data_IF_785934595211
#
_entry.id   IF_785934595211
#
_cell.length_a   1.000
_cell.length_b   1.000
_cell.length_c   1.000
_cell.angle_alpha   90.00
_cell.angle_beta   90.00
_cell.angle_gamma   90.00
#
_symmetry.space_group_name_H-M   'P 1'
#
loop_
_entity.id
_entity.type
_entity.pdbx_description
1 polymer ?
#
# COMPACT_ATOMS: atom_id res chain seq x y z
N UNK A 1 -2.78 -16.79 0.65
CA UNK A 1 -3.73 -15.48 -0.48
C UNK A 1 -2.60 -13.77 -0.36
N UNK A 2 -2.76 -13.36 -1.16
CA UNK A 2 -1.97 -11.91 -1.45
C UNK A 2 -2.53 -11.19 -0.57
N UNK A 3 -1.47 -9.88 -0.02
CA UNK A 3 -1.40 -8.86 1.22
C UNK A 3 -2.01 -7.55 0.05
N UNK A 4 -0.60 -7.89 -0.98
CA UNK A 4 -0.04 -6.87 -2.11
C UNK A 4 0.20 -6.85 -3.22
N UNK A 5 0.12 -6.47 -4.39
CA UNK A 5 0.26 -6.54 -5.82
C UNK A 5 0.86 -5.10 -6.33
N UNK A 6 2.16 -5.26 -7.01
CA UNK A 6 2.22 -3.90 -7.81
C UNK A 6 2.80 -4.72 -9.16
N UNK A 7 2.44 -4.13 -10.23
CA UNK A 7 2.84 -4.40 -11.62
C UNK A 7 4.10 -3.53 -11.91
N UNK A 8 5.38 -3.54 -11.98
CA UNK A 8 6.03 -2.18 -12.82
C UNK A 8 6.72 -2.40 -14.51
N UNK A 9 6.12 -1.96 -15.34
CA UNK A 9 6.35 -2.43 -16.65
C UNK A 9 7.80 -2.67 -16.93
N UNK A 10 8.26 -3.32 -17.31
CA UNK A 10 9.92 -3.31 -17.88
C UNK A 10 10.25 -2.77 -19.31
N UNK A 11 9.40 -3.75 -20.24
CA UNK A 11 9.51 -3.43 -21.85
C UNK A 11 8.30 -3.94 -22.51
N UNK A 12 7.27 -3.03 -23.56
CA UNK A 12 6.18 -3.35 -24.22
C UNK A 12 5.39 -4.36 -23.17
N UNK A 13 4.83 -5.29 -23.22
CA UNK A 13 3.78 -6.30 -22.40
C UNK A 13 4.83 -7.24 -21.07
N UNK A 14 5.93 -7.05 -21.44
CA UNK A 14 6.57 -6.96 -19.61
C UNK A 14 6.51 -6.88 -18.42
N UNK A 15 6.11 -7.12 -17.34
CA UNK A 15 6.09 -6.83 -15.87
C UNK A 15 6.83 -7.19 -15.61
N UNK A 16 7.72 -6.83 -14.54
CA UNK A 16 7.98 -7.04 -13.13
C UNK A 16 6.93 -6.87 -12.31
N UNK A 17 6.01 -7.92 -11.69
CA UNK A 17 4.97 -8.23 -10.44
C UNK A 17 5.47 -8.18 -9.33
N UNK A 18 5.68 -7.29 -8.42
CA UNK A 18 6.07 -7.36 -6.78
C UNK A 18 4.67 -7.21 -6.33
N UNK A 19 4.82 -8.89 -5.78
CA UNK A 19 4.08 -9.75 -4.93
C UNK A 19 3.99 -10.26 -3.44
N UNK A 20 3.11 -9.45 -2.11
CA UNK A 20 3.40 -9.61 -1.04
C UNK A 20 2.00 -10.71 -0.79
N UNK A 21 2.52 -11.96 0.14
CA UNK A 21 1.75 -13.07 0.31
C UNK A 21 1.68 -13.25 1.57
N UNK A 22 0.62 -14.29 1.78
CA UNK A 22 1.01 -14.70 3.54
C UNK A 22 2.46 -15.22 4.16
N UNK A 23 3.19 -15.63 2.73
CA UNK A 23 4.75 -16.40 2.71
C UNK A 23 5.86 -15.46 3.34
N UNK A 24 5.25 -14.38 2.16
CA UNK A 24 6.36 -13.05 2.11
C UNK A 24 5.96 -12.24 1.17
N UNK A 25 7.13 -11.78 0.54
CA UNK A 25 7.62 -11.00 -0.55
C UNK A 25 8.24 -11.98 -1.76
N UNK A 26 7.40 -11.62 -2.83
CA UNK A 26 8.39 -12.15 -4.46
C UNK A 26 8.31 -11.03 -5.54
N UNK A 27 9.06 -11.27 -6.13
CA UNK A 27 9.24 -10.38 -7.58
C UNK A 27 8.43 -11.82 -8.62
N UNK A 28 8.00 -11.68 -9.44
CA UNK A 28 7.64 -12.60 -10.64
C UNK A 28 7.92 -11.87 -11.80
N UNK A 29 8.59 -12.28 -13.37
CA UNK A 29 8.86 -11.98 -13.89
C UNK A 29 7.08 -12.00 -15.15
N UNK A 30 6.43 -11.75 -15.52
CA UNK A 30 5.15 -11.86 -16.17
C UNK A 30 4.93 -11.31 -17.09
N UNK A 31 4.31 -11.96 -18.54
CA UNK A 31 3.43 -11.25 -19.92
C UNK A 31 2.31 -10.83 -19.33
N UNK A 32 1.67 -9.77 -20.10
CA UNK A 32 0.57 -9.23 -19.66
C UNK A 32 -0.05 -9.59 -21.32
N UNK A 33 -0.82 -11.04 -21.39
CA UNK A 33 -1.28 -11.21 -22.37
C UNK A 33 -2.61 -11.05 -22.73
N UNK A 34 -2.89 -10.80 -23.90
CA UNK A 34 -4.47 -10.42 -24.18
C UNK A 34 -5.00 -11.92 -24.56
N UNK A 35 -6.47 -11.61 -24.55
CA UNK A 35 -6.90 -12.88 -25.75
C UNK A 35 -7.61 -12.17 -27.35
N UNK A 36 -7.78 -13.35 -27.99
CA UNK A 36 -8.50 -12.69 -29.26
C UNK A 36 -9.05 -14.00 -29.82
N UNK A 37 -10.72 -13.45 -30.30
CA UNK A 37 -11.10 -14.63 -30.87
C UNK A 37 -10.53 -15.56 -32.03
N UNK A 38 -10.78 -16.98 -32.53
CA UNK A 38 -10.09 -17.39 -32.79
C UNK A 38 -11.13 -19.03 -33.48
N UNK A 39 -10.87 -19.24 -34.58
CA UNK A 39 -11.31 -20.52 -34.63
C UNK A 39 -11.59 -21.70 -33.34
N UNK A 40 -12.18 -22.27 -33.18
CA UNK A 40 -12.38 -23.23 -32.64
C UNK A 40 -11.40 -24.42 -32.09
N UNK A 41 -10.62 -25.13 -33.22
CA UNK A 41 -9.79 -25.50 -32.97
C UNK A 41 -8.10 -25.56 -32.87
N UNK A 42 -8.50 -23.88 -32.67
CA UNK A 42 -7.18 -22.95 -32.03
C UNK A 42 -7.20 -22.34 -30.50
N UNK A 43 -8.37 -22.55 -30.27
CA UNK A 43 -8.85 -22.03 -28.89
C UNK A 43 -7.93 -22.68 -27.61
N UNK A 44 -7.79 -21.99 -26.84
CA UNK A 44 -7.77 -22.44 -25.35
C UNK A 44 -8.17 -22.11 -24.59
N UNK A 45 -9.29 -21.29 -24.72
CA UNK A 45 -9.73 -20.17 -23.39
C UNK A 45 -11.44 -20.30 -24.13
N UNK A 46 -12.39 -20.26 -23.39
CA UNK A 46 -13.41 -19.62 -23.73
C UNK A 46 -14.09 -18.53 -23.06
N UNK A 47 -14.93 -17.21 -24.12
CA UNK A 47 -14.63 -16.24 -23.82
C UNK A 47 -15.82 -16.12 -22.41
N UNK A 48 -16.74 -14.89 -21.71
CA UNK A 48 -17.83 -14.88 -21.07
C UNK A 48 -19.26 -15.16 -21.71
N UNK A 49 -19.24 -14.80 -23.00
CA UNK A 49 -20.58 -15.22 -24.09
C UNK A 49 -20.30 -16.62 -24.83
N UNK A 50 -19.24 -17.62 -24.63
CA UNK A 50 -18.71 -18.79 -25.68
C UNK A 50 -17.95 -18.38 -26.42
N UNK A 51 -17.47 -17.34 -26.59
CA UNK A 51 -16.12 -17.21 -28.03
C UNK A 51 -15.07 -17.93 -27.71
N UNK A 52 -14.64 -18.85 -28.42
CA UNK A 52 -13.32 -19.22 -28.69
C UNK A 52 -11.76 -18.31 -28.77
N UNK A 53 -11.82 -18.01 -28.24
CA UNK A 53 -10.20 -17.35 -27.55
C UNK A 53 -9.09 -18.26 -27.82
N UNK A 54 -7.97 -17.26 -27.98
CA UNK A 54 -6.53 -17.63 -27.81
C UNK A 54 -5.25 -16.58 -27.34
N UNK A 55 -4.25 -16.89 -26.28
CA UNK A 55 -3.65 -16.04 -25.88
C UNK A 55 -3.15 -15.46 -26.54
N UNK A 56 -2.60 -14.34 -26.83
CA UNK A 56 -1.58 -13.25 -27.53
C UNK A 56 -0.21 -12.35 -26.79
N UNK A 57 0.90 -12.56 -26.84
CA UNK A 57 1.89 -11.86 -26.15
C UNK A 57 1.68 -10.60 -26.50
N UNK A 58 1.91 -10.21 -28.09
CA UNK A 58 2.33 -8.91 -28.94
C UNK A 58 0.76 -8.53 -29.04
N UNK A 59 0.16 -7.36 -28.16
CA UNK A 59 -1.03 -6.67 -28.96
C UNK A 59 -0.96 -5.19 -28.15
N UNK A 60 -1.68 -4.61 -29.33
CA UNK A 60 -1.60 -2.87 -29.00
C UNK A 60 -3.55 -2.40 -28.43
N UNK A 61 -3.44 -1.60 -27.13
CA UNK A 61 -4.83 -1.63 -26.68
C UNK A 61 -5.41 -0.73 -27.74
N UNK A 62 -5.29 -0.59 -28.89
CA UNK A 62 -6.32 -0.14 -30.09
C UNK A 62 -6.83 -1.09 -30.73
N UNK A 63 -6.64 -2.25 -30.59
CA UNK A 63 -6.82 -3.12 -31.55
C UNK A 63 -8.87 -3.74 -31.15
N UNK A 64 -9.97 -3.55 -31.69
CA UNK A 64 -11.05 -4.06 -30.85
C UNK A 64 -12.02 -5.03 -30.48
N UNK A 65 -10.62 -6.50 -31.14
CA UNK A 65 -11.10 -7.80 -31.36
C UNK A 65 -10.59 -8.19 -30.14
N UNK A 66 -9.57 -7.67 -28.85
CA UNK A 66 -9.26 -7.49 -28.04
C UNK A 66 -10.45 -7.91 -26.83
N UNK A 67 -9.74 -8.66 -26.22
CA UNK A 67 -10.61 -9.30 -24.80
C UNK A 67 -9.89 -9.12 -23.75
N UNK A 68 -9.76 -8.84 -22.59
CA UNK A 68 -9.46 -8.67 -21.27
C UNK A 68 -8.39 -7.28 -21.16
N UNK A 69 -8.26 -6.71 -22.16
CA UNK A 69 -7.39 -5.55 -21.95
C UNK A 69 -7.22 -4.19 -21.99
N UNK A 70 -8.96 -3.85 -21.14
CA UNK A 70 -8.91 -3.00 -20.65
C UNK A 70 -8.86 -3.14 -18.72
N UNK A 71 -8.43 -4.71 -18.28
CA UNK A 71 -7.98 -4.95 -17.00
C UNK A 71 -6.48 -4.67 -16.80
N UNK A 72 -5.96 -3.43 -15.12
CA UNK A 72 -4.73 -3.52 -15.17
C UNK A 72 -3.80 -4.34 -15.11
N UNK A 73 -2.41 -4.18 -15.26
CA UNK A 73 -1.76 -5.88 -15.43
C UNK A 73 -1.56 -6.05 -14.39
N UNK A 74 -1.59 -5.43 -12.70
CA UNK A 74 -1.94 -6.36 -11.66
C UNK A 74 -3.39 -6.99 -11.06
N UNK A 75 -4.12 -6.44 -11.74
CA UNK A 75 -5.42 -6.79 -11.92
C UNK A 75 -5.82 -8.63 -12.72
N UNK A 76 -5.12 -8.10 -13.58
CA UNK A 76 -5.27 -9.28 -14.47
C UNK A 76 -4.13 -10.55 -13.94
N UNK A 77 -2.83 -10.11 -13.60
CA UNK A 77 -2.10 -11.18 -13.15
C UNK A 77 -2.69 -11.51 -11.93
N UNK A 78 -3.55 -11.11 -11.08
CA UNK A 78 -4.56 -11.98 -9.77
C UNK A 78 -5.34 -12.47 -9.93
N UNK A 79 -6.21 -12.30 -11.37
CA UNK A 79 -6.83 -13.12 -11.40
C UNK A 79 -6.74 -14.69 -12.22
N UNK A 80 -5.27 -14.28 -13.29
CA UNK A 80 -4.69 -15.54 -13.44
C UNK A 80 -4.22 -16.66 -12.37
N UNK A 81 -3.85 -15.61 -11.28
CA UNK A 81 -3.10 -17.11 -10.22
C UNK A 81 -3.86 -17.20 -8.99
N UNK A 82 -5.02 -16.44 -8.95
CA UNK A 82 -5.42 -16.43 -7.77
C UNK A 82 -7.38 -16.80 -8.06
N UNK A 83 -7.73 -16.78 -9.52
CA UNK A 83 -8.84 -16.72 -9.81
C UNK A 83 -10.39 -17.85 -9.63
N UNK A 84 -9.09 -18.95 -8.73
CA UNK A 84 -10.08 -20.42 -8.88
C UNK A 84 -9.65 -20.46 -7.45
N UNK A 85 -9.00 -19.34 -6.72
CA UNK A 85 -8.90 -20.03 -4.95
C UNK A 85 -9.65 -18.89 -4.18
N UNK A 86 -10.68 -19.62 -3.58
CA UNK A 86 -11.90 -19.03 -2.19
C UNK A 86 -11.04 -18.97 -0.99
N UNK A 87 -10.02 -19.64 -1.11
CA UNK A 87 -9.14 -19.04 0.80
C UNK A 87 -9.22 -17.45 0.60
N UNK A 88 -9.72 -17.17 2.15
CA UNK A 88 -9.34 -15.90 2.80
C UNK A 88 -7.75 -15.57 2.86
N UNK A 89 -7.54 -14.50 2.59
CA UNK A 89 -6.20 -13.64 3.13
C UNK A 89 -6.33 -13.58 4.83
N UNK A 90 -5.57 -13.95 5.06
CA UNK A 90 -4.95 -13.79 6.70
C UNK A 90 -5.09 -11.68 6.90
N UNK A 91 -5.35 -11.68 7.88
CA UNK A 91 -6.15 -9.97 8.56
C UNK A 91 -4.64 -9.53 8.13
N UNK A 92 -4.96 -8.34 7.63
CA UNK A 92 -4.27 -7.43 7.32
C UNK A 92 -3.71 -6.62 8.46
N UNK A 93 -2.55 -6.34 8.83
CA UNK A 93 -2.18 -5.45 9.90
C UNK A 93 -2.27 -4.04 9.17
N UNK A 94 -3.34 -3.45 10.43
CA UNK A 94 -3.96 -2.01 9.76
C UNK A 94 -3.16 -1.09 11.21
N UNK A 95 -2.29 -0.10 10.62
CA UNK A 95 -1.93 1.14 11.44
C UNK A 95 -2.15 2.60 11.01
N UNK A 96 -3.09 3.16 11.82
CA UNK A 96 -3.86 4.13 11.89
C UNK A 96 -2.96 5.06 12.57
N UNK A 97 -2.59 6.42 11.89
CA UNK A 97 -1.77 7.32 12.29
C UNK A 97 -2.03 8.61 11.74
N UNK A 98 -1.80 9.96 12.15
CA UNK A 98 -1.52 10.90 12.13
C UNK A 98 -1.04 12.08 12.79
N UNK A 99 -0.36 13.06 12.33
CA UNK A 99 0.34 14.12 12.99
C UNK A 99 0.36 15.28 13.04
N UNK A 100 0.71 16.04 14.06
CA UNK A 100 0.67 17.58 14.11
C UNK A 100 1.72 18.36 14.11
N UNK A 101 2.12 19.46 13.11
CA UNK A 101 3.28 20.40 13.25
C UNK A 101 3.14 21.43 13.93
N UNK A 102 4.09 22.22 14.37
CA UNK A 102 4.20 23.50 14.10
C UNK A 102 3.39 24.09 13.49
N UNK A 103 2.73 25.59 13.88
CA UNK A 103 2.22 26.04 12.55
C UNK A 103 2.86 26.87 11.56
N UNK A 104 2.61 26.99 10.34
CA UNK A 104 3.23 27.05 9.26
C UNK A 104 2.44 27.88 8.44
N UNK A 105 2.91 28.88 7.15
CA UNK A 105 2.09 30.17 6.69
C UNK A 105 1.50 28.69 5.38
N UNK A 106 1.71 28.39 4.92
CA UNK A 106 1.05 27.77 3.48
C UNK A 106 0.66 26.68 3.43
N UNK A 107 0.10 25.26 3.48
CA UNK A 107 0.65 23.81 3.04
C UNK A 107 0.44 23.92 1.44
N UNK A 108 1.88 24.18 1.28
CA UNK A 108 2.07 23.76 -0.35
C UNK A 108 2.82 22.57 -0.90
N UNK A 109 2.51 22.23 -1.65
CA UNK A 109 3.57 20.56 -1.86
C UNK A 109 4.93 20.90 -1.49
N UNK A 110 5.71 21.59 -1.79
CA UNK A 110 7.23 22.04 -1.48
C UNK A 110 7.21 22.56 -0.03
N UNK A 111 6.08 22.98 0.46
CA UNK A 111 6.21 23.36 2.25
C UNK A 111 6.01 21.85 2.85
N UNK A 112 5.31 21.17 1.89
CA UNK A 112 5.28 19.85 3.03
C UNK A 112 6.60 18.59 2.76
N UNK A 113 7.44 18.69 1.65
CA UNK A 113 7.99 18.17 1.24
C UNK A 113 9.30 18.32 2.09
N UNK A 114 9.46 19.94 1.99
CA UNK A 114 10.95 20.32 2.91
C UNK A 114 10.61 20.03 4.19
N UNK A 115 9.49 19.99 5.17
CA UNK A 115 9.33 20.04 6.56
C UNK A 115 9.90 20.85 7.27
N UNK A 116 10.02 22.03 7.08
CA UNK A 116 10.12 23.27 7.89
C UNK A 116 10.30 23.14 9.03
N UNK A 117 9.01 22.78 9.41
CA UNK A 117 8.38 22.83 10.94
C UNK A 117 8.63 21.66 11.98
N UNK A 118 8.51 21.48 13.05
CA UNK A 118 9.33 20.72 14.05
C UNK A 118 7.58 19.56 13.74
N UNK A 119 7.08 18.33 13.95
CA UNK A 119 6.29 17.62 14.29
C UNK A 119 6.35 17.74 15.58
N UNK A 120 4.76 18.09 15.93
CA UNK A 120 4.54 18.26 17.89
C UNK A 120 3.85 17.28 18.59
N UNK A 121 3.05 16.17 17.66
CA UNK A 121 2.64 15.21 18.28
C UNK A 121 2.53 14.24 16.91
N UNK A 122 2.38 12.50 17.14
CA UNK A 122 2.20 11.54 16.43
C UNK A 122 1.22 10.73 17.18
N UNK A 123 0.11 10.54 16.74
CA UNK A 123 -1.05 9.34 17.62
C UNK A 123 -1.35 8.26 16.58
N UNK A 124 -0.95 7.27 16.98
CA UNK A 124 -1.00 5.92 16.52
C UNK A 124 -2.04 5.29 16.86
N UNK A 125 -2.84 3.84 15.83
CA UNK A 125 -3.40 3.07 16.87
C UNK A 125 -3.28 1.84 15.91
N UNK A 126 -2.66 0.84 16.58
CA UNK A 126 -2.50 -0.92 16.21
C UNK A 126 -3.70 -1.07 16.23
N UNK A 127 -4.50 -1.70 15.09
CA UNK A 127 -5.98 -2.23 14.98
C UNK A 127 -5.60 -3.82 15.32
N UNK A 128 -4.62 -4.35 15.19
CA UNK A 128 -4.65 -5.63 15.57
C UNK A 128 -4.23 -5.61 16.65
N UNK A 129 -3.45 -5.11 17.98
CA UNK A 129 -3.03 -5.33 19.24
C UNK A 129 -4.48 -4.45 19.80
N UNK A 130 -5.34 -3.89 19.65
CA UNK A 130 -5.87 -2.73 19.67
C UNK A 130 -5.58 -1.91 21.33
N UNK A 131 -3.84 -1.31 20.19
CA UNK A 131 -3.27 -0.42 20.70
C UNK A 131 -3.02 1.23 20.61
N UNK A 132 -3.09 1.90 21.37
CA UNK A 132 -2.86 3.13 20.47
C UNK A 132 -1.62 3.97 21.74
N UNK A 133 -1.17 5.01 20.89
CA UNK A 133 -0.49 5.93 21.69
C UNK A 133 -0.73 7.19 21.20
N UNK A 134 -0.58 8.51 21.78
CA UNK A 134 0.04 9.32 21.79
C UNK A 134 1.36 10.16 21.74
N UNK A 135 2.67 10.55 21.33
CA UNK A 135 3.20 10.63 20.86
C UNK A 135 3.65 12.48 21.16
N UNK A 136 4.05 12.85 22.14
CA UNK A 136 3.61 14.74 22.00
C UNK A 136 5.90 14.90 22.27
N UNK A 137 5.77 15.94 21.66
CA UNK A 137 7.13 17.08 22.05
C UNK A 137 6.92 17.81 23.20
N UNK A 138 7.95 17.53 24.08
CA UNK A 138 7.12 18.61 25.30
C UNK A 138 8.52 19.08 26.16
N UNK A 139 9.40 19.66 25.34
CA UNK A 139 10.96 20.43 25.19
C UNK A 139 10.84 20.72 27.31
N UNK A 140 9.92 21.38 27.66
CA UNK A 140 10.00 22.06 28.64
C UNK A 140 9.79 20.64 29.92
N UNK A 141 9.64 19.15 29.68
CA UNK A 141 9.17 18.00 30.66
C UNK A 141 8.18 18.54 31.32
N UNK A 142 7.00 19.22 31.34
CA UNK A 142 6.06 19.58 31.86
C UNK A 142 5.07 18.78 31.76
N UNK A 143 4.68 17.36 31.14
CA UNK A 143 4.05 16.18 31.23
C UNK A 143 4.15 14.82 31.48
N UNK A 144 3.72 14.18 32.36
CA UNK A 144 4.49 12.88 32.57
C UNK A 144 3.87 11.72 31.92
N UNK A 145 4.16 11.01 31.89
CA UNK A 145 4.03 9.44 30.81
C UNK A 145 2.78 8.90 31.35
N UNK A 146 1.74 9.03 30.62
CA UNK A 146 1.06 8.11 31.58
C UNK A 146 0.76 7.00 30.85
N UNK A 147 -0.04 6.13 31.21
CA UNK A 147 -0.43 4.83 30.41
C UNK A 147 -1.69 4.24 30.94
N UNK A 148 -2.63 3.82 30.47
CA UNK A 148 -4.40 3.30 30.91
C UNK A 148 -4.26 1.78 29.98
N UNK A 149 -3.99 0.84 30.00
CA UNK A 149 -4.26 -0.16 29.24
C UNK A 149 -3.73 -0.32 28.00
N UNK A 150 -4.82 -0.40 26.73
CA UNK A 150 -3.96 -0.16 26.00
C UNK A 150 -3.68 1.25 25.25
N UNK A 151 -3.32 2.29 26.04
CA UNK A 151 -3.83 3.47 26.00
C UNK A 151 -2.46 4.52 26.56
N UNK A 152 -1.92 5.05 25.38
CA UNK A 152 -0.50 5.62 25.88
C UNK A 152 0.09 6.98 25.65
N UNK A 153 0.25 7.65 26.91
CA UNK A 153 0.68 9.12 26.02
C UNK A 153 2.12 9.16 26.67
N UNK A 154 3.04 9.36 25.49
CA UNK A 154 4.46 9.78 26.19
C UNK A 154 5.05 10.73 25.34
N UNK A 155 5.71 11.98 26.25
CA UNK A 155 6.24 12.63 25.91
C UNK A 155 7.62 12.74 26.10
N UNK A 156 8.22 13.74 24.70
CA UNK A 156 9.72 13.86 24.59
C UNK A 156 10.12 14.98 24.36
N UNK A 157 11.39 15.07 24.98
CA UNK A 157 12.04 16.24 24.52
C UNK A 157 12.44 16.54 23.70
N UNK A 158 12.80 16.33 22.45
CA UNK A 158 13.53 16.23 21.48
C UNK A 158 12.46 15.94 20.32
N UNK A 159 12.66 16.38 19.44
CA UNK A 159 11.73 15.55 17.66
C UNK A 159 12.44 14.88 17.50
N UNK A 160 13.73 14.36 17.69
CA UNK A 160 13.90 13.52 17.12
C UNK A 160 14.24 12.16 17.55
N UNK A 161 13.84 12.07 19.33
CA UNK A 161 13.42 11.37 20.01
C UNK A 161 12.27 11.01 19.70
N UNK A 162 10.91 11.25 19.61
CA UNK A 162 9.40 11.67 19.28
C UNK A 162 9.75 10.55 17.60
N UNK A 163 10.51 10.91 16.68
CA UNK A 163 10.37 10.41 15.40
C UNK A 163 10.72 9.42 15.13
N UNK A 164 12.42 8.92 16.28
CA UNK A 164 12.58 7.25 16.26
C UNK A 164 11.88 6.60 16.99
N UNK A 165 11.33 7.10 18.40
CA UNK A 165 10.46 6.13 18.78
C UNK A 165 8.92 5.47 18.08
N UNK A 166 8.55 6.73 17.19
CA UNK A 166 7.57 6.23 16.25
C UNK A 166 8.40 5.48 14.85
N UNK A 167 9.33 5.65 14.25
CA UNK A 167 9.76 4.64 13.21
C UNK A 167 9.94 3.14 14.57
N UNK A 168 10.53 3.02 15.39
CA UNK A 168 10.73 1.67 16.03
C UNK A 168 9.31 0.72 15.98
N UNK A 169 8.32 1.67 16.68
CA UNK A 169 7.42 1.65 16.73
C UNK A 169 6.52 0.58 15.18
N UNK A 170 6.66 1.52 14.51
CA UNK A 170 6.27 1.38 12.78
C UNK A 170 7.08 0.23 12.28
N UNK A 171 8.14 -0.02 12.59
CA UNK A 171 9.42 -2.08 12.32
C UNK A 171 8.59 -2.29 13.31
N UNK A 172 8.11 -2.50 14.33
CA UNK A 172 7.54 -3.42 15.35
C UNK A 172 6.43 -3.97 15.11
N UNK A 173 5.44 -3.32 14.40
CA UNK A 173 4.02 -3.40 13.69
C UNK A 173 4.37 -3.79 12.26
N UNK A 174 4.64 -3.38 11.48
CA UNK A 174 5.46 -4.09 10.17
C UNK A 174 3.99 -3.91 9.75
N UNK A 175 3.54 -2.59 9.42
CA UNK A 175 1.86 -2.75 8.91
C UNK A 175 1.99 -2.75 7.46
N UNK A 176 0.47 -3.92 7.07
CA UNK A 176 0.47 -4.33 5.90
C UNK A 176 -0.73 -2.92 4.93
N UNK A 177 -0.67 -2.33 5.93
CA UNK A 177 -1.95 -0.92 5.51
C UNK A 177 -1.78 0.25 6.33
N UNK A 178 -1.27 1.65 6.07
CA UNK A 178 -1.39 2.42 6.56
C UNK A 178 -2.82 3.16 6.36
N UNK A 179 -3.40 3.65 7.97
CA UNK A 179 -4.35 5.03 7.76
C UNK A 179 -4.62 6.08 8.15
N UNK A 180 -5.02 6.79 7.27
CA UNK A 180 -5.03 8.43 8.06
C UNK A 180 -5.54 9.33 7.21
N UNK A 181 -5.92 10.53 7.38
CA UNK A 181 -7.29 11.20 7.02
C UNK A 181 -6.13 12.25 6.24
N UNK A 182 -6.01 12.21 4.75
CA UNK A 182 -4.93 12.85 4.03
C UNK A 182 -3.67 12.44 3.75
N UNK A 183 -3.50 11.59 4.58
CA UNK A 183 -1.83 10.83 4.56
C UNK A 183 -0.91 11.19 3.76
N UNK A 184 -1.72 11.06 2.73
CA UNK A 184 -0.74 10.41 1.11
C UNK A 184 -0.35 12.14 0.92
N UNK A 185 -1.47 12.95 1.32
CA UNK A 185 -0.77 14.11 0.89
C UNK A 185 -0.35 15.09 1.58
N UNK A 186 -0.33 14.83 2.98
CA UNK A 186 0.96 15.70 4.50
C UNK A 186 1.22 14.77 5.07
N UNK A 187 0.70 14.08 5.56
CA UNK A 187 1.47 13.24 7.31
C UNK A 187 2.83 12.24 6.64
N UNK A 188 2.76 11.61 5.65
CA UNK A 188 3.72 10.66 4.52
C UNK A 188 4.82 11.51 4.05
N UNK A 189 3.81 12.20 2.76
CA UNK A 189 4.93 13.21 2.55
C UNK A 189 5.84 14.11 3.74
N UNK A 190 5.37 14.54 4.62
CA UNK A 190 6.04 15.35 5.73
C UNK A 190 7.35 14.58 6.58
N UNK A 191 6.88 12.97 6.73
CA UNK A 191 7.81 11.97 7.53
C UNK A 191 8.98 11.55 6.65
N UNK A 192 8.66 11.71 5.26
CA UNK A 192 9.59 11.26 4.38
C UNK A 192 11.06 12.02 3.90
#
# INVERSE_FOLDING_TARGET
>A
MYKKCFAQRIKGNEFLVHLWEDKGYSKIEWVNQAYIECDDSQSTHTGLNGESLRKISNWKPDNPNLHFHDMTPYQKFLVEKYGTNDEPSKTQKELFFDIETEMGDALTEDYIKSAPKKVTSIAWYDKQADEWAILILDPKAKMDRTKAKTKEIIPFKTEEELLLNFLDKFREIDPDILVGWNSDYFDIPYLY
#
